data_IF_678089617112
#
_entry.id   IF_678089617112
#
_cell.length_a   1.000
_cell.length_b   1.000
_cell.length_c   1.000
_cell.angle_alpha   90.00
_cell.angle_beta   90.00
_cell.angle_gamma   90.00
#
_symmetry.space_group_name_H-M   'P 1'
#
loop_
_entity.id
_entity.type
_entity.pdbx_description
1 polymer ?
#
# COMPACT_ATOMS: atom_id res chain seq x y z
N UNK A 1 3.08 13.98 12.92
CA UNK A 1 3.99 13.45 12.54
C UNK A 1 5.24 13.44 13.22
N UNK A 2 5.95 11.96 13.06
CA UNK A 2 6.97 12.04 13.99
C UNK A 2 8.57 12.04 13.08
N UNK A 3 8.50 11.41 12.48
CA UNK A 3 9.82 11.75 11.46
C UNK A 3 9.51 11.22 10.39
N UNK A 4 9.65 12.76 9.70
CA UNK A 4 9.34 13.40 8.24
C UNK A 4 10.60 12.18 7.49
N UNK A 5 11.71 11.65 7.76
CA UNK A 5 12.85 11.53 7.08
C UNK A 5 12.83 9.84 6.65
N UNK A 6 11.89 9.81 7.38
CA UNK A 6 12.02 8.08 7.32
C UNK A 6 11.83 7.32 6.06
N UNK A 7 12.49 6.78 5.33
CA UNK A 7 11.53 5.86 4.00
C UNK A 7 10.88 4.53 4.18
N UNK A 8 9.93 4.46 3.82
CA UNK A 8 8.62 3.36 4.30
C UNK A 8 8.51 2.86 2.89
N UNK A 9 7.63 1.56 2.27
CA UNK A 9 7.58 1.05 1.38
C UNK A 9 5.80 2.15 1.26
N UNK A 10 5.54 2.57 0.72
CA UNK A 10 3.81 2.92 0.27
C UNK A 10 3.26 1.64 -0.37
N UNK A 11 2.15 1.29 -0.18
CA UNK A 11 1.26 0.73 -1.01
C UNK A 11 0.21 0.74 -0.16
N UNK A 12 -1.19 0.69 -1.67
CA UNK A 12 -2.53 0.68 -1.22
C UNK A 12 -2.77 -1.18 -0.71
N UNK A 13 -3.80 -1.06 -0.05
CA UNK A 13 -3.92 -2.29 1.24
C UNK A 13 -3.92 -3.28 0.26
N UNK A 14 -5.23 -3.23 -1.42
CA UNK A 14 -5.40 -4.42 -1.82
C UNK A 14 -4.20 -4.93 -2.45
N UNK A 15 -2.97 -3.99 -2.56
CA UNK A 15 -1.60 -4.77 -3.12
C UNK A 15 -1.38 -5.85 -2.18
N UNK A 16 -1.19 -5.98 -0.94
CA UNK A 16 -0.46 -7.50 0.10
C UNK A 16 -1.93 -8.42 -0.16
N UNK A 17 -2.88 -7.40 -0.07
CA UNK A 17 -4.18 -8.32 0.26
C UNK A 17 -4.77 -9.64 -1.14
N UNK A 18 -4.43 -8.73 -1.96
CA UNK A 18 -3.90 -9.80 -3.75
C UNK A 18 -3.10 -10.83 -3.55
N UNK A 19 -2.30 -10.53 -2.79
CA UNK A 19 -0.90 -11.57 -2.69
C UNK A 19 -0.97 -12.53 -1.70
N UNK A 20 -1.52 -12.29 -0.85
CA UNK A 20 -2.40 -13.09 0.26
C UNK A 20 -3.56 -14.26 -0.20
N UNK A 21 -4.60 -13.47 -0.90
CA UNK A 21 -5.12 -14.27 -1.86
C UNK A 21 -4.94 -15.24 -2.89
N UNK A 22 -3.63 -14.83 -3.86
CA UNK A 22 -3.45 -15.55 -4.97
C UNK A 22 -2.18 -16.94 -3.91
N UNK A 23 -1.47 -16.00 -3.42
CA UNK A 23 -0.14 -17.31 -2.25
C UNK A 23 -1.14 -18.92 -1.71
N UNK A 24 -2.84 -18.13 -1.13
CA UNK A 24 -3.56 -19.10 -0.51
C UNK A 24 -4.37 -20.25 -1.53
N UNK A 25 -4.31 -19.48 -2.51
CA UNK A 25 -4.94 -20.15 -4.08
C UNK A 25 -3.92 -21.06 -4.74
N UNK A 26 -2.30 -20.70 -4.40
CA UNK A 26 -1.24 -21.78 -4.94
C UNK A 26 -1.17 -22.72 -3.87
N UNK A 27 -1.24 -22.26 -2.69
CA UNK A 27 -1.25 -23.45 -1.71
C UNK A 27 -2.30 -24.18 -1.77
N UNK A 28 -3.28 -24.49 -1.92
CA UNK A 28 -4.59 -25.46 -1.92
C UNK A 28 -4.42 -26.00 -2.76
N UNK A 29 -3.91 -25.65 -4.31
CA UNK A 29 -3.69 -26.62 -5.68
C UNK A 29 -2.38 -27.15 -5.80
N UNK A 30 -1.49 -27.01 -4.28
CA UNK A 30 -0.03 -28.10 -4.18
C UNK A 30 1.18 -27.57 -5.38
N UNK A 31 1.07 -25.87 -5.65
CA UNK A 31 1.96 -25.27 -6.44
C UNK A 31 2.98 -25.10 -5.70
N UNK A 32 2.88 -24.95 -4.72
CA UNK A 32 4.00 -24.46 -3.33
C UNK A 32 3.85 -25.82 -2.70
N UNK A 33 5.28 -26.06 -2.38
CA UNK A 33 5.54 -27.51 -1.38
C UNK A 33 5.97 -27.45 -0.16
N UNK A 34 6.50 -26.11 0.06
CA UNK A 34 6.89 -25.98 1.38
C UNK A 34 5.71 -24.78 2.03
N UNK A 35 5.08 -25.03 2.84
CA UNK A 35 4.00 -24.58 3.67
C UNK A 35 5.04 -23.23 4.70
N UNK A 36 5.76 -23.80 5.35
CA UNK A 36 6.88 -22.86 5.65
C UNK A 36 7.37 -21.83 5.60
N UNK A 37 7.08 -21.01 4.79
CA UNK A 37 8.22 -20.11 4.10
C UNK A 37 7.71 -18.65 4.32
N UNK A 38 8.20 -17.68 4.71
CA UNK A 38 8.35 -16.34 4.58
C UNK A 38 7.77 -15.40 3.62
N UNK A 39 7.05 -14.59 3.18
CA UNK A 39 6.50 -13.75 1.61
C UNK A 39 6.53 -12.82 1.63
N UNK A 40 7.36 -11.73 0.95
CA UNK A 40 6.71 -10.02 1.62
C UNK A 40 6.17 -10.01 0.44
N UNK A 41 5.41 -8.98 0.37
CA UNK A 41 4.48 -8.10 -0.84
C UNK A 41 4.42 -6.93 -0.83
N UNK A 42 5.66 -6.38 -1.29
CA UNK A 42 6.71 -5.31 -1.12
C UNK A 42 6.10 -4.22 -2.72
N UNK A 43 5.94 -2.89 -2.43
CA UNK A 43 5.36 -1.97 -3.30
C UNK A 43 6.78 -2.10 -4.29
N UNK A 44 6.60 -0.96 -5.74
CA UNK A 44 8.13 -0.78 -6.62
C UNK A 44 9.19 -0.23 -5.69
N UNK A 45 10.08 -0.23 -6.47
CA UNK A 45 11.42 0.72 -5.56
C UNK A 45 10.90 2.01 -5.49
N UNK A 46 10.25 2.43 -6.55
CA UNK A 46 9.56 3.96 -6.57
C UNK A 46 8.91 4.33 -5.71
N UNK A 47 8.39 3.48 -4.80
CA UNK A 47 7.11 4.09 -3.99
C UNK A 47 7.75 3.91 -2.61
N UNK A 48 9.32 3.98 -2.53
CA UNK A 48 9.59 3.69 -1.30
C UNK A 48 10.54 4.93 -0.89
N UNK A 49 9.61 6.33 -0.64
CA UNK A 49 9.98 7.23 -0.21
C UNK A 49 9.82 8.14 1.09
N UNK A 50 10.57 8.87 1.46
CA UNK A 50 10.51 9.72 2.91
C UNK A 50 8.56 9.67 3.39
N UNK A 51 8.76 9.93 4.25
CA UNK A 51 7.21 10.36 5.07
C UNK A 51 6.59 11.94 4.89
N UNK A 52 7.58 12.58 4.31
CA UNK A 52 7.07 14.14 4.00
C UNK A 52 7.01 13.48 2.44
N UNK A 53 7.50 13.72 1.89
CA UNK A 53 7.05 13.02 0.44
C UNK A 53 5.47 12.92 0.42
N UNK A 54 5.50 11.80 0.96
CA UNK A 54 4.12 11.26 0.84
C UNK A 54 2.89 12.38 1.53
N UNK A 55 3.03 13.17 2.51
CA UNK A 55 2.20 14.36 2.77
C UNK A 55 2.11 14.82 1.83
N UNK A 56 3.10 15.71 0.98
CA UNK A 56 2.74 16.46 -0.01
C UNK A 56 2.39 15.86 -0.80
N UNK A 57 1.88 14.41 -1.19
CA UNK A 57 1.19 13.93 -2.22
C UNK A 57 -0.30 13.52 -1.51
N UNK A 58 -0.64 13.40 -0.29
CA UNK A 58 -1.55 13.89 0.24
C UNK A 58 -2.29 14.84 -0.06
N UNK A 59 -1.79 15.72 0.09
CA UNK A 59 -1.74 17.10 0.39
C UNK A 59 -2.12 17.81 -1.62
N UNK A 60 -1.54 16.90 -2.21
CA UNK A 60 -1.86 16.83 -3.29
C UNK A 60 -3.36 16.61 -4.35
N UNK A 61 -3.38 15.75 -3.61
CA UNK A 61 -4.87 14.39 -3.97
C UNK A 61 -5.84 14.50 -2.79
N UNK A 62 -6.05 15.34 -1.89
CA UNK A 62 -6.57 15.58 -0.92
C UNK A 62 -7.66 16.86 -1.17
N UNK A 63 -8.98 16.86 -1.30
CA UNK A 63 -9.74 18.05 -1.70
C UNK A 63 -9.59 18.94 -0.29
N UNK A 64 -9.29 18.40 0.79
CA UNK A 64 -9.55 19.12 2.02
C UNK A 64 -8.11 19.66 2.45
N UNK A 65 -7.45 20.91 2.19
CA UNK A 65 -6.35 21.33 3.47
C UNK A 65 -5.85 20.16 4.74
N UNK A 66 -4.84 19.11 4.66
CA UNK A 66 -4.84 18.37 5.80
C UNK A 66 -3.88 19.22 6.68
N UNK A 67 -3.90 20.00 7.78
CA UNK A 67 -3.24 20.16 8.67
C UNK A 67 -2.04 19.47 9.69
N UNK A 68 -1.07 19.85 9.12
CA UNK A 68 0.10 18.49 9.67
C UNK A 68 0.28 19.26 11.05
N UNK A 69 0.30 18.20 12.11
CA UNK A 69 0.93 18.08 13.22
C UNK A 69 2.10 17.77 13.58
N UNK A 70 3.43 18.52 13.54
CA UNK A 70 4.70 17.51 14.07
C UNK A 70 4.91 17.32 15.20
N UNK A 71 5.17 16.45 15.63
CA UNK A 71 5.33 16.41 16.96
C UNK A 71 6.59 15.57 17.39
N UNK A 72 7.62 16.52 18.18
CA UNK A 72 8.90 16.21 18.37
C UNK A 72 8.68 14.91 19.64
N UNK A 73 8.96 13.40 19.27
CA UNK A 73 8.73 12.46 19.69
C UNK A 73 10.09 12.39 20.64
N UNK A 74 9.83 12.65 21.90
CA UNK A 74 11.47 12.12 22.52
C UNK A 74 11.18 10.30 22.64
N UNK A 75 10.52 9.89 22.00
CA UNK A 75 10.57 8.51 21.84
C UNK A 75 12.11 7.79 22.45
N UNK A 76 12.53 6.78 23.44
CA UNK A 76 13.55 6.61 23.77
C UNK A 76 13.81 5.02 21.98
N UNK A 77 12.94 4.63 21.47
CA UNK A 77 12.95 3.92 20.90
C UNK A 77 13.11 4.35 18.75
N UNK A 78 14.32 4.06 18.80
CA UNK A 78 15.20 4.24 17.28
C UNK A 78 13.96 3.10 16.35
N UNK A 79 12.54 4.15 15.79
CA UNK A 79 12.51 3.72 14.32
C UNK A 79 13.18 3.64 13.53
N UNK A 80 13.40 2.13 12.26
CA UNK A 80 14.03 1.78 11.44
C UNK A 80 14.08 3.15 10.66
N UNK A 81 14.93 4.06 9.81
CA UNK A 81 15.29 5.33 9.25
C UNK A 81 15.01 5.09 7.85
N UNK A 82 15.33 3.85 7.46
CA UNK A 82 15.12 3.21 6.02
C UNK A 82 14.37 1.45 5.77
N UNK A 83 13.42 1.52 5.48
CA UNK A 83 12.89 0.41 5.28
C UNK A 83 12.55 0.30 3.42
N UNK A 84 13.18 -0.94 3.32
CA UNK A 84 13.04 -1.21 1.76
C UNK A 84 12.59 -3.46 1.92
N UNK A 85 11.45 -3.48 1.81
CA UNK A 85 11.03 -4.96 1.42
C UNK A 85 11.27 -5.54 0.13
N UNK A 86 11.83 -6.76 -0.89
CA UNK A 86 12.06 -7.42 -1.53
C UNK A 86 10.20 -8.07 -2.06
N UNK A 87 10.09 -7.97 -3.19
CA UNK A 87 8.86 -8.93 -3.42
C UNK A 87 9.48 -9.73 -4.44
N UNK A 88 10.47 -10.13 -4.63
CA UNK A 88 10.81 -11.15 -6.10
C UNK A 88 10.51 -12.79 -5.68
N UNK A 89 10.96 -13.06 -4.62
CA UNK A 89 9.75 -14.26 -4.52
C UNK A 89 8.82 -14.75 -4.89
N UNK A 90 7.65 -13.68 -4.05
CA UNK A 90 6.35 -13.43 -4.35
C UNK A 90 6.28 -13.73 -6.18
N UNK A 91 7.17 -12.40 -6.64
CA UNK A 91 6.80 -12.58 -8.40
C UNK A 91 7.37 -13.58 -9.07
N UNK A 92 8.57 -14.08 -8.49
CA UNK A 92 9.26 -15.54 -9.56
C UNK A 92 8.30 -16.78 -9.09
N UNK A 93 7.70 -17.02 -7.68
CA UNK A 93 7.40 -18.26 -7.58
C UNK A 93 5.64 -18.28 -7.68
N UNK A 94 4.81 -16.95 -7.59
CA UNK A 94 3.63 -16.95 -7.52
C UNK A 94 2.90 -15.60 -8.52
N UNK A 95 3.97 -15.82 -9.46
CA UNK A 95 3.85 -14.46 -10.27
C UNK A 95 2.89 -12.84 -10.03
N UNK A 96 3.44 -12.77 -8.56
CA UNK A 96 2.68 -11.61 -7.94
C UNK A 96 3.59 -10.09 -8.25
N UNK A 97 3.02 -9.42 -8.75
CA UNK A 97 3.55 -7.58 -9.11
C UNK A 97 2.96 -6.80 -8.32
N UNK A 98 3.01 -6.01 -8.11
CA UNK A 98 2.36 -4.88 -7.46
C UNK A 98 2.12 -3.92 -8.89
N UNK A 99 0.74 -4.32 -8.69
CA UNK A 99 -0.02 -2.94 -9.86
C UNK A 99 0.16 -1.69 -9.93
N UNK A 100 0.51 -0.68 -8.82
CA UNK A 100 -0.02 0.71 -8.49
C UNK A 100 1.07 1.22 -8.28
N UNK A 101 1.75 2.32 -9.18
CA UNK A 101 2.83 3.39 -8.60
C UNK A 101 1.89 3.88 -7.34
N UNK A 102 2.73 4.76 -6.77
CA UNK A 102 2.65 5.78 -5.90
C UNK A 102 1.62 6.93 -5.47
N UNK A 103 1.61 7.49 -6.89
CA UNK A 103 0.79 8.44 -7.62
C UNK A 103 -0.85 7.94 -7.31
N UNK A 104 -1.05 6.97 -8.34
CA UNK A 104 -2.51 6.02 -8.24
C UNK A 104 -3.10 5.52 -6.38
N UNK A 105 -1.93 5.28 -5.95
CA UNK A 105 -1.71 4.56 -4.75
C UNK A 105 -2.66 5.79 -3.65
N UNK A 106 -1.96 6.97 -3.64
CA UNK A 106 -2.44 8.34 -2.75
C UNK A 106 -3.79 8.36 -3.25
N UNK A 107 -3.73 8.83 -4.74
CA UNK A 107 -5.03 8.87 -4.86
C UNK A 107 -6.54 8.10 -4.72
N UNK A 108 -6.12 7.05 -5.15
CA UNK A 108 -7.31 5.80 -4.51
C UNK A 108 -7.85 6.18 -2.88
N UNK A 109 -6.65 6.23 -2.00
CA UNK A 109 -6.78 6.12 -0.80
C UNK A 109 -7.92 7.94 -0.70
N UNK A 110 -7.17 9.03 -1.21
CA UNK A 110 -8.05 10.01 -0.95
C UNK A 110 -9.32 10.12 -1.43
N UNK A 111 -8.92 9.20 -2.74
CA UNK A 111 -10.78 9.05 -3.07
C UNK A 111 -11.88 8.61 -2.21
N UNK A 112 -11.52 7.14 -1.44
CA UNK A 112 -12.02 6.55 -1.00
C UNK A 112 -12.26 6.84 0.46
N UNK A 113 -11.52 8.17 1.11
CA UNK A 113 -11.98 8.92 2.25
C UNK A 113 -13.13 10.23 1.84
N UNK A 114 -12.82 10.85 0.52
CA UNK A 114 -13.62 11.64 -0.04
C UNK A 114 -14.72 11.02 -0.20
N UNK A 115 -15.27 9.81 -0.83
CA UNK A 115 -16.24 9.29 -1.29
C UNK A 115 -17.23 8.59 0.30
N UNK A 116 -16.62 8.04 1.41
CA UNK A 116 -17.16 7.79 2.58
C UNK A 116 -17.15 8.68 3.72
N UNK A 117 -16.74 10.30 3.64
CA UNK A 117 -16.97 10.96 4.43
C UNK A 117 -18.16 12.13 3.36
N UNK A 118 -18.50 11.64 2.42
CA UNK A 118 -19.61 12.29 1.90
C UNK A 118 -21.07 11.37 2.00
N UNK A 119 -20.64 10.05 1.70
CA UNK A 119 -21.62 9.18 1.32
C UNK A 119 -22.27 8.36 2.78
N UNK A 120 -21.39 8.25 3.77
CA UNK A 120 -21.46 7.34 5.13
C UNK A 120 -21.22 6.54 4.81
N UNK A 121 -21.50 5.72 3.53
CA UNK A 121 -21.50 4.09 2.95
C UNK A 121 -20.25 3.26 2.48
N UNK A 122 -19.82 2.93 3.79
CA UNK A 122 -18.26 2.80 3.93
C UNK A 122 -18.00 1.20 3.24
N UNK A 123 -19.06 0.26 3.31
CA UNK A 123 -18.90 -1.20 2.57
C UNK A 123 -19.33 -0.84 1.03
N UNK A 124 -20.38 -0.14 0.35
CA UNK A 124 -19.78 -0.20 -0.66
C UNK A 124 -19.06 0.54 -1.77
N UNK A 125 -18.14 1.76 -0.76
CA UNK A 125 -17.41 2.40 -1.06
C UNK A 125 -16.04 1.21 -1.53
N UNK A 126 -15.89 0.85 -0.35
CA UNK A 126 -14.93 -0.15 -0.09
C UNK A 126 -15.15 -1.62 -1.45
N UNK A 127 -16.61 -1.84 -1.96
CA UNK A 127 -16.78 -2.83 -2.66
C UNK A 127 -16.33 -2.37 -4.03
N UNK A 128 -16.34 -1.04 -4.19
CA UNK A 128 -16.47 -0.36 -5.72
C UNK A 128 -14.85 -0.62 -5.75
N UNK A 129 -13.82 -0.18 -4.64
CA UNK A 129 -12.65 -0.12 -4.86
C UNK A 129 -11.83 -1.41 -5.37
N UNK A 130 -12.50 -3.05 -4.63
CA UNK A 130 -12.27 -3.74 -4.60
C UNK A 130 -12.51 -4.61 -6.44
N UNK A 131 -13.42 -3.81 -6.83
CA UNK A 131 -13.98 -4.40 -7.79
C UNK A 131 -12.73 -3.80 -9.24
N UNK A 132 -13.03 -2.40 -8.84
CA UNK A 132 -11.64 -1.58 -9.85
C UNK A 132 -10.64 -2.07 -9.69
N UNK A 133 -9.76 -2.47 -8.52
CA UNK A 133 -8.63 -2.99 -8.16
C UNK A 133 -8.36 -4.23 -9.07
N UNK A 134 -9.45 -4.84 -9.23
CA UNK A 134 -9.19 -6.69 -10.16
C UNK A 134 -9.80 -6.34 -11.54
N UNK A 135 -10.30 -5.66 -11.61
CA UNK A 135 -11.27 -5.50 -13.05
C UNK A 135 -10.14 -4.53 -13.90
N UNK A 136 -9.61 -3.57 -13.63
CA UNK A 136 -8.53 -2.46 -14.67
C UNK A 136 -7.18 -3.07 -14.48
N UNK A 137 -6.67 -3.40 -15.74
CA UNK A 137 -5.03 -3.77 -15.73
C UNK A 137 -4.61 -1.98 -16.04
N UNK A 138 -3.81 -1.58 -14.80
CA UNK A 138 -3.04 -0.18 -15.13
C UNK A 138 -2.22 -0.50 -15.60
N UNK A 139 -1.95 0.39 -16.61
CA UNK A 139 -0.82 0.79 -17.38
C UNK A 139 0.18 1.04 -16.99
N UNK A 140 1.61 0.42 -16.66
CA UNK A 140 2.93 0.71 -15.86
C UNK A 140 3.34 2.11 -16.55
#
# INVERSE_FOLDING_TARGET
IRNQKHIKPWKYVLEPLSGYMLLAEKMSKNKIKNEHQSWNFAPKNKNCIPVKELIDLIQKYSPEKVKLICNKSKSRLKETTYLKLSSKKASKSINWNPKLNLNLTVKKICDWYETTNKTKNYLRTSEQHIKDFFKKKYSL
#
